data_IF_950359394618
#
_entry.id   IF_950359394618
#
_cell.length_a   1.000
_cell.length_b   1.000
_cell.length_c   1.000
_cell.angle_alpha   90.00
_cell.angle_beta   90.00
_cell.angle_gamma   90.00
#
_symmetry.space_group_name_H-M   'P 1'
#
loop_
_entity.id
_entity.type
_entity.pdbx_description
1 polymer ?
#
# COMPACT_ATOMS: atom_id res chain seq x y z
N UNK A 1 -33.11 -10.30 26.51
CA UNK A 1 -31.81 -9.68 25.30
C UNK A 1 -30.72 -9.51 26.24
N UNK A 2 -30.02 -10.19 25.96
CA UNK A 2 -28.66 -11.32 27.24
C UNK A 2 -27.73 -10.29 26.70
N UNK A 3 -27.27 -9.85 28.18
CA UNK A 3 -26.01 -8.39 28.40
C UNK A 3 -24.85 -8.96 27.77
N UNK A 4 -24.55 -10.29 28.28
CA UNK A 4 -23.41 -11.06 27.78
C UNK A 4 -22.64 -11.08 26.51
N UNK A 5 -23.61 -10.38 25.11
CA UNK A 5 -23.66 -10.61 23.61
C UNK A 5 -22.91 -9.61 23.36
N UNK A 6 -23.49 -8.52 24.46
CA UNK A 6 -22.69 -6.93 23.99
C UNK A 6 -21.11 -6.93 24.28
N UNK A 7 -20.56 -7.58 25.60
CA UNK A 7 -19.65 -7.70 25.97
C UNK A 7 -18.60 -8.38 25.16
N UNK A 8 -19.36 -9.31 24.55
CA UNK A 8 -18.09 -10.28 23.55
C UNK A 8 -17.93 -9.37 22.28
N UNK A 9 -18.95 -8.66 22.11
CA UNK A 9 -18.85 -7.98 20.67
C UNK A 9 -17.88 -6.78 20.70
N UNK A 10 -17.89 -5.97 21.98
CA UNK A 10 -17.33 -4.98 22.52
C UNK A 10 -16.02 -5.29 22.55
N UNK A 11 -15.15 -6.53 22.84
CA UNK A 11 -14.10 -7.42 23.08
C UNK A 11 -13.58 -7.64 21.74
N UNK A 12 -14.56 -7.88 21.01
CA UNK A 12 -13.80 -7.87 18.92
C UNK A 12 -13.76 -6.69 18.59
N UNK A 13 -14.42 -5.70 18.75
CA UNK A 13 -14.30 -4.82 18.47
C UNK A 13 -13.41 -4.08 18.48
N UNK A 14 -13.09 -4.05 19.97
CA UNK A 14 -11.59 -3.49 20.74
C UNK A 14 -10.49 -3.93 19.93
N UNK A 15 -10.28 -5.43 19.91
CA UNK A 15 -9.21 -6.16 19.18
C UNK A 15 -8.92 -5.42 17.45
N UNK A 16 -10.33 -5.77 17.09
CA UNK A 16 -10.23 -5.13 15.34
C UNK A 16 -9.89 -3.83 15.04
N UNK A 17 -10.16 -2.54 16.10
CA UNK A 17 -9.75 -0.87 16.11
C UNK A 17 -8.23 -1.31 16.72
N UNK A 18 -7.55 -2.03 17.15
CA UNK A 18 -6.25 -1.93 17.58
C UNK A 18 -5.68 -2.74 16.63
N UNK A 19 -6.25 -3.74 15.78
CA UNK A 19 -5.28 -4.20 14.49
C UNK A 19 -5.31 -3.54 13.45
N UNK A 20 -6.31 -2.44 13.47
CA UNK A 20 -6.55 -1.07 12.45
C UNK A 20 -5.90 -0.35 12.48
N UNK A 21 -5.61 0.30 14.02
CA UNK A 21 -4.40 1.34 14.43
C UNK A 21 -3.37 0.47 13.94
N UNK A 22 -2.96 -0.34 14.26
CA UNK A 22 -1.63 -0.73 14.19
C UNK A 22 -1.32 -1.02 12.30
N UNK A 23 -2.27 -1.63 11.64
CA UNK A 23 -1.96 -1.46 10.29
C UNK A 23 -1.83 -0.02 9.94
N UNK A 24 -2.53 0.93 9.98
CA UNK A 24 -2.82 2.29 9.78
C UNK A 24 -1.60 2.84 9.91
N UNK A 25 -0.85 2.37 11.20
CA UNK A 25 0.28 3.37 11.88
C UNK A 25 1.31 2.69 10.90
N UNK A 26 1.87 1.33 10.99
CA UNK A 26 2.64 0.65 9.83
C UNK A 26 2.68 1.17 8.51
N UNK A 27 1.06 1.25 8.22
CA UNK A 27 0.48 1.77 6.57
C UNK A 27 1.43 3.13 6.28
N UNK A 28 1.21 4.30 7.54
CA UNK A 28 1.74 5.02 7.53
C UNK A 28 2.91 5.25 8.02
N UNK A 29 3.67 4.88 8.88
CA UNK A 29 5.24 4.64 8.64
C UNK A 29 5.81 3.77 7.66
N UNK A 30 5.48 3.04 6.68
CA UNK A 30 5.89 2.56 5.68
C UNK A 30 5.76 2.69 4.48
N UNK A 31 4.42 3.08 4.14
CA UNK A 31 3.75 4.18 2.41
C UNK A 31 4.36 5.53 2.39
N UNK A 32 4.74 6.36 3.85
CA UNK A 32 5.29 7.53 3.85
C UNK A 32 6.54 7.34 3.46
N UNK A 33 7.69 6.39 4.53
CA UNK A 33 8.62 5.90 4.10
C UNK A 33 8.83 5.68 2.41
N UNK A 34 8.35 4.06 2.26
CA UNK A 34 9.11 3.84 0.71
C UNK A 34 7.76 5.04 -0.50
N UNK A 35 7.43 6.07 0.36
CA UNK A 35 7.13 7.32 -1.14
C UNK A 35 7.99 8.18 -0.92
N UNK A 36 9.01 7.84 -0.13
CA UNK A 36 10.06 8.96 -0.21
C UNK A 36 11.40 8.40 -0.54
N UNK A 37 11.33 7.07 -0.55
CA UNK A 37 12.54 6.09 -1.22
C UNK A 37 11.90 5.33 -2.94
N UNK A 38 10.69 5.56 -2.58
CA UNK A 38 10.04 5.33 -4.32
C UNK A 38 10.91 6.61 -4.83
N UNK A 39 12.40 6.43 -5.19
CA UNK A 39 13.13 7.22 -6.34
C UNK A 39 12.38 7.09 -7.71
N UNK A 40 11.65 8.65 -7.80
CA UNK A 40 10.97 9.58 -9.02
C UNK A 40 11.82 8.91 -10.24
N UNK A 41 13.02 8.75 -10.00
CA UNK A 41 14.19 8.77 -11.13
C UNK A 41 13.99 7.33 -11.40
N UNK A 42 13.83 5.88 -10.92
CA UNK A 42 14.17 4.29 -11.00
C UNK A 42 12.92 4.00 -11.97
N UNK A 43 11.57 4.84 -10.95
CA UNK A 43 10.23 4.47 -11.90
C UNK A 43 10.23 4.97 -13.26
N UNK A 44 10.61 6.87 -13.70
CA UNK A 44 10.89 7.10 -14.76
C UNK A 44 12.12 6.11 -15.47
N UNK A 45 12.87 5.97 -15.16
CA UNK A 45 14.27 5.02 -16.00
C UNK A 45 12.92 3.39 -16.26
N UNK A 46 12.75 2.96 -15.53
CA UNK A 46 11.76 1.82 -16.35
C UNK A 46 10.40 1.88 -16.90
N UNK A 47 10.19 3.08 -17.06
CA UNK A 47 8.62 3.56 -17.78
C UNK A 47 9.34 4.35 -19.04
N UNK A 48 10.70 4.90 -18.99
CA UNK A 48 11.41 5.51 -20.03
C UNK A 48 12.02 4.88 -20.94
N UNK A 49 12.66 3.77 -19.94
CA UNK A 49 13.57 2.76 -21.01
C UNK A 49 12.56 1.68 -21.51
N UNK A 50 11.44 1.57 -20.94
CA UNK A 50 10.41 0.44 -21.74
C UNK A 50 9.58 1.55 -23.00
N UNK A 51 9.62 2.91 -22.91
CA UNK A 51 9.15 3.50 -24.17
C UNK A 51 10.06 3.78 -25.31
N UNK A 52 11.43 3.88 -24.41
CA UNK A 52 12.67 4.26 -25.68
C UNK A 52 12.58 2.08 -26.57
N UNK A 53 11.94 1.68 -25.80
CA UNK A 53 13.07 0.29 -26.89
C UNK A 53 11.85 -0.31 -27.24
N UNK A 54 9.99 0.25 -26.96
CA UNK A 54 9.32 0.03 -28.10
C UNK A 54 9.10 0.96 -29.13
N UNK A 55 10.11 2.32 -29.25
CA UNK A 55 10.25 2.64 -30.49
C UNK A 55 11.06 2.24 -31.49
N UNK A 56 11.84 1.51 -31.00
CA UNK A 56 12.95 0.92 -31.89
C UNK A 56 12.52 -0.50 -32.73
N UNK A 57 11.87 -1.00 -31.67
CA UNK A 57 11.12 -2.38 -32.37
C UNK A 57 9.63 -2.13 -33.47
N UNK A 58 9.38 -0.57 -33.47
CA UNK A 58 8.22 -1.01 -34.77
C UNK A 58 8.88 0.12 -35.99
N UNK A 59 10.31 0.32 -35.88
CA UNK A 59 10.58 0.94 -37.57
C UNK A 59 11.31 0.23 -38.57
N UNK A 60 11.33 -0.98 -38.60
CA UNK A 60 11.66 -1.52 -39.51
C UNK A 60 10.50 -2.39 -40.38
N UNK A 61 9.92 -1.37 -41.28
CA UNK A 61 8.71 -2.00 -42.28
C UNK A 61 9.15 -0.91 -43.78
#
# INVERSE_FOLDING_TARGET
MDSNDRKLRDHLVLVVVVKLLVLALLWWAFVRDTRVEADSASVARVLTGAVSQQGEMNGNR
#
